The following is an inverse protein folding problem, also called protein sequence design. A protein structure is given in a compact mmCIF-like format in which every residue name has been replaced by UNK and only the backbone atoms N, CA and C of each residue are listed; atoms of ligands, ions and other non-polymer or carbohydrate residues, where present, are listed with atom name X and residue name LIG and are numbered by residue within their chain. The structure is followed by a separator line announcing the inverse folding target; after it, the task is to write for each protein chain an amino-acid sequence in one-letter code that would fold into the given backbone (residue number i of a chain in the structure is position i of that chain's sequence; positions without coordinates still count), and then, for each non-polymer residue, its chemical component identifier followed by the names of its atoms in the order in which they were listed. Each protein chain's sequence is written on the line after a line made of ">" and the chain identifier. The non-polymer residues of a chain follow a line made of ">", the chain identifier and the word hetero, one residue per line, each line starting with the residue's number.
data_IF_699740156725
#
_entry.id   IF_699740156725
#
_cell.length_a   1.000
_cell.length_b   1.000
_cell.length_c   1.000
_cell.angle_alpha   90.00
_cell.angle_beta   90.00
_cell.angle_gamma   90.00
#
_symmetry.space_group_name_H-M   'P 1'
#
loop_
_entity.id
_entity.type
_entity.pdbx_description
1 polymer ?
#
# COMPACT_ATOMS: atom_id res chain seq x y z
N UNK A 1 11.96 -25.45 16.70
CA UNK A 1 13.03 -25.17 14.68
C UNK A 1 11.63 -25.41 14.33
N UNK A 2 12.43 -24.18 13.37
CA UNK A 2 11.22 -23.59 12.19
C UNK A 2 11.37 -25.20 11.12
N UNK A 3 10.02 -25.53 10.85
CA UNK A 3 9.96 -26.74 9.74
C UNK A 3 9.39 -25.86 8.49
N UNK A 4 9.96 -26.53 7.25
CA UNK A 4 9.59 -26.48 5.94
C UNK A 4 7.87 -26.09 5.86
N UNK A 5 6.69 -26.14 6.63
CA UNK A 5 5.36 -25.95 6.64
C UNK A 5 5.47 -24.50 7.65
N UNK A 6 6.33 -24.55 8.35
CA UNK A 6 6.18 -22.78 8.89
C UNK A 6 6.69 -22.19 7.94
N UNK A 7 7.72 -22.41 7.00
CA UNK A 7 8.55 -21.19 6.89
C UNK A 7 7.42 -20.88 5.02
N UNK A 8 6.82 -22.25 5.04
CA UNK A 8 5.33 -22.06 3.58
C UNK A 8 4.47 -20.69 4.33
N UNK A 9 3.77 -21.42 5.59
CA UNK A 9 3.06 -20.17 5.93
C UNK A 9 3.56 -18.86 6.25
N UNK A 10 4.92 -19.05 6.56
CA UNK A 10 5.39 -17.35 6.68
C UNK A 10 5.41 -16.53 5.50
N UNK A 11 5.21 -17.08 4.36
CA UNK A 11 5.97 -16.64 3.47
C UNK A 11 4.50 -16.77 2.56
N UNK A 12 3.65 -16.79 2.67
CA UNK A 12 2.18 -16.96 2.66
C UNK A 12 1.40 -15.62 3.56
N UNK A 13 1.92 -15.42 4.27
CA UNK A 13 1.51 -14.27 5.17
C UNK A 13 1.90 -13.15 4.24
N UNK A 14 2.85 -12.77 3.92
CA UNK A 14 3.31 -11.96 3.40
C UNK A 14 2.99 -11.99 1.82
N UNK A 15 2.93 -13.04 1.57
CA UNK A 15 2.35 -13.20 -0.14
C UNK A 15 0.99 -12.82 -0.29
N UNK A 16 0.15 -12.66 0.70
CA UNK A 16 -1.06 -12.42 0.73
C UNK A 16 -1.53 -10.89 0.90
N UNK A 17 -0.60 -10.42 1.03
CA UNK A 17 -1.13 -9.05 1.01
C UNK A 17 -1.10 -8.55 -0.19
N UNK A 18 -0.75 -9.26 -1.37
CA UNK A 18 -1.39 -8.87 -2.68
C UNK A 18 -2.56 -9.49 -3.52
N UNK A 19 -3.49 -10.22 -2.46
CA UNK A 19 -5.11 -10.12 -2.65
C UNK A 19 -5.63 -8.82 -2.83
N UNK A 20 -5.04 -7.77 -2.30
CA UNK A 20 -5.80 -6.48 -2.15
C UNK A 20 -6.37 -6.24 -3.94
N UNK A 21 -5.28 -6.60 -4.51
CA UNK A 21 -5.30 -6.66 -5.91
C UNK A 21 -6.96 -7.13 -6.69
N UNK A 22 -7.00 -8.20 -5.79
CA UNK A 22 -8.87 -8.65 -6.63
C UNK A 22 -9.98 -8.60 -5.22
N UNK A 23 -9.44 -8.54 -4.10
CA UNK A 23 -10.41 -8.47 -3.22
C UNK A 23 -9.80 -6.81 -2.68
N UNK A 24 -10.62 -5.62 -1.83
CA UNK A 24 -10.87 -4.54 -1.43
C UNK A 24 -10.07 -4.76 0.16
N UNK A 25 -9.12 -4.22 0.71
CA UNK A 25 -8.65 -5.05 1.72
C UNK A 25 -7.88 -5.85 1.72
N UNK A 26 -8.11 -6.50 0.79
CA UNK A 26 -7.11 -8.22 1.07
C UNK A 26 -5.95 -7.99 1.51
N UNK A 27 -5.65 -6.79 1.44
CA UNK A 27 -3.94 -6.81 1.89
C UNK A 27 -3.44 -6.92 3.43
N UNK A 28 -4.70 -7.05 4.09
CA UNK A 28 -5.31 -6.99 5.86
C UNK A 28 -6.31 -8.42 5.82
N UNK A 29 -7.02 -8.86 5.26
CA UNK A 29 -7.38 -10.23 5.40
C UNK A 29 -6.80 -11.11 5.16
N UNK A 30 -6.05 -11.15 3.84
CA UNK A 30 -4.95 -12.62 3.76
C UNK A 30 -4.03 -12.79 5.02
N UNK A 31 -2.80 -11.75 5.01
CA UNK A 31 -2.32 -12.06 6.48
C UNK A 31 -2.97 -12.31 7.90
N UNK A 32 -4.51 -11.79 8.28
CA UNK A 32 -4.58 -11.69 9.32
C UNK A 32 -5.03 -13.21 9.42
N UNK A 33 -6.03 -13.39 8.08
CA UNK A 33 -6.72 -15.46 8.35
C UNK A 33 -5.23 -16.00 8.59
N UNK A 34 -4.48 -16.20 7.49
CA UNK A 34 -3.13 -17.11 7.80
C UNK A 34 -2.11 -16.50 9.05
N UNK A 35 -2.14 -15.92 9.86
CA UNK A 35 -1.62 -15.60 10.90
C UNK A 35 -2.63 -16.18 12.36
N UNK A 36 -3.82 -15.43 12.28
CA UNK A 36 -4.39 -16.27 13.60
C UNK A 36 -4.78 -17.44 13.41
N UNK A 37 -4.88 -18.30 11.76
CA UNK A 37 -5.27 -20.03 12.30
C UNK A 37 -3.32 -20.37 12.30
N UNK A 38 -2.67 -19.72 12.50
CA UNK A 38 -1.43 -20.44 12.45
C UNK A 38 -0.53 -20.43 13.92
N UNK A 39 -0.95 -18.87 14.14
CA UNK A 39 -0.08 -17.96 15.07
C UNK A 39 0.43 -18.66 16.43
N UNK A 40 -0.45 -19.43 16.93
CA UNK A 40 -0.17 -20.71 18.47
C UNK A 40 0.75 -21.81 17.86
N UNK A 41 1.00 -21.71 16.56
CA UNK A 41 1.39 -23.08 16.32
C UNK A 41 3.50 -23.21 16.01
N UNK A 42 3.75 -21.92 15.98
CA UNK A 42 4.89 -21.66 15.39
C UNK A 42 5.57 -19.98 16.30
N UNK A 43 6.19 -19.47 16.86
CA UNK A 43 6.86 -18.49 17.10
C UNK A 43 7.26 -17.76 16.02
N UNK A 44 7.87 -18.32 15.06
CA UNK A 44 8.02 -18.02 14.16
C UNK A 44 7.38 -17.81 12.94
N UNK A 45 6.25 -18.39 12.64
CA UNK A 45 5.00 -17.52 12.22
C UNK A 45 4.21 -16.60 12.76
N UNK A 46 4.12 -16.36 13.85
CA UNK A 46 3.58 -15.19 14.80
C UNK A 46 4.13 -13.79 14.80
N UNK A 47 6.24 -14.19 14.44
CA UNK A 47 6.68 -12.67 14.27
C UNK A 47 6.59 -12.27 13.06
N UNK A 48 6.36 -13.19 11.90
CA UNK A 48 6.06 -12.90 10.39
C UNK A 48 4.51 -12.57 10.53
N UNK A 49 3.61 -12.96 10.72
CA UNK A 49 2.14 -12.47 10.78
C UNK A 49 2.43 -10.55 11.61
N UNK A 50 2.76 -11.08 12.98
CA UNK A 50 2.46 -9.61 13.34
C UNK A 50 4.02 -8.82 12.51
N UNK A 51 4.66 -8.83 11.66
CA UNK A 51 5.25 -7.87 11.01
C UNK A 51 4.61 -7.80 9.42
N UNK A 52 4.31 -8.51 9.11
CA UNK A 52 2.89 -8.04 7.71
C UNK A 52 2.09 -7.42 8.19
N UNK A 53 1.36 -7.83 8.97
CA UNK A 53 -0.22 -7.24 9.15
C UNK A 53 0.68 -5.47 9.92
N UNK A 54 1.42 -4.86 10.83
CA UNK A 54 1.99 -4.24 11.07
C UNK A 54 2.63 -3.17 10.55
N UNK A 55 3.20 -3.87 9.16
CA UNK A 55 3.66 -2.97 7.94
C UNK A 55 2.61 -2.86 7.04
N UNK A 56 1.57 -3.33 6.70
CA UNK A 56 0.37 -2.91 6.54
C UNK A 56 -0.61 -2.06 6.50
N UNK A 57 -0.57 -1.91 8.21
CA UNK A 57 -1.47 -0.62 8.99
C UNK A 57 -0.70 -0.06 8.67
N UNK A 58 0.99 0.63 9.09
CA UNK A 58 1.90 1.57 8.48
C UNK A 58 1.72 2.25 7.26
N UNK A 59 1.33 1.37 6.42
CA UNK A 59 1.58 1.47 4.74
C UNK A 59 -0.18 2.52 4.68
N UNK A 60 -1.35 2.38 5.44
CA UNK A 60 -2.49 2.42 5.47
C UNK A 60 -2.16 4.05 6.23
N UNK A 61 -1.93 3.94 7.21
CA UNK A 61 -2.44 5.45 8.04
C UNK A 61 -1.19 6.23 7.15
N UNK A 62 0.17 6.08 6.24
CA UNK A 62 1.01 6.98 5.77
C UNK A 62 0.21 7.40 4.61
N UNK A 63 -0.80 6.24 4.04
CA UNK A 63 -1.18 6.63 2.34
C UNK A 63 -2.77 7.55 2.89
N UNK A 64 -3.15 7.62 4.06
CA UNK A 64 -4.25 8.55 5.09
C UNK A 64 -3.85 9.69 5.07
N UNK A 65 -2.50 9.74 5.04
CA UNK A 65 -1.79 11.21 5.68
C UNK A 65 -2.00 11.56 4.54
N UNK A 66 -1.13 10.82 3.39
CA UNK A 66 -0.57 11.78 2.31
C UNK A 66 -2.23 12.02 1.50
N UNK A 67 -2.96 11.18 1.55
CA UNK A 67 -4.29 11.27 1.07
C UNK A 67 -5.28 12.57 1.49
N UNK A 68 -5.22 12.93 3.10
CA UNK A 68 -5.81 13.60 4.03
C UNK A 68 -5.09 15.23 3.37
N UNK A 69 -3.56 15.27 3.07
CA UNK A 69 -3.24 16.30 2.32
C UNK A 69 -3.56 16.31 1.22
N UNK A 70 -3.48 16.11 0.54
CA UNK A 70 -3.20 15.86 -0.94
C UNK A 70 -5.04 16.46 -1.88
N UNK A 71 -6.01 15.64 -1.42
CA UNK A 71 -7.27 15.40 -1.18
C UNK A 71 -8.24 16.17 -1.54
N UNK A 72 -8.18 17.49 -0.38
CA UNK A 72 -8.92 18.43 -0.44
C UNK A 72 -8.51 19.21 -1.20
N UNK A 73 -7.15 19.75 -2.03
CA UNK A 73 -6.54 20.51 -3.02
C UNK A 73 -6.88 20.13 -4.11
N UNK A 74 -7.19 18.62 -4.46
CA UNK A 74 -7.21 18.28 -5.76
C UNK A 74 -8.50 18.72 -6.01
N UNK A 75 -9.67 18.09 -4.95
CA UNK A 75 -10.80 18.51 -5.19
C UNK A 75 -11.23 19.88 -5.59
N UNK A 76 -10.61 21.07 -4.66
CA UNK A 76 -10.85 22.44 -4.71
C UNK A 76 -10.59 23.03 -5.73
N UNK A 77 -9.61 22.03 -6.58
CA UNK A 77 -8.76 22.23 -7.90
C UNK A 77 -9.62 21.61 -9.22
N UNK A 78 -10.45 20.83 -8.92
CA UNK A 78 -11.13 20.15 -9.46
C UNK A 78 -12.52 21.32 -9.36
N UNK A 79 -12.97 21.26 -8.66
CA UNK A 79 -14.78 22.05 -8.54
C UNK A 79 -13.93 23.49 -9.13
N UNK A 80 -13.44 23.98 -8.91
CA UNK A 80 -13.12 25.85 -8.97
C UNK A 80 -12.80 25.76 -10.75
N UNK A 81 -12.00 24.55 -11.36
CA UNK A 81 -11.85 24.07 -12.48
C UNK A 81 -12.58 23.73 -13.74
N UNK A 82 -14.13 23.35 -13.13
CA UNK A 82 -15.27 22.70 -13.52
C UNK A 82 -15.47 23.64 -14.29
N UNK A 83 -15.74 25.48 -13.99
CA UNK A 83 -15.88 26.19 -14.61
C UNK A 83 -15.53 26.46 -15.85
N UNK A 84 -14.46 25.22 -16.45
CA UNK A 84 -13.53 25.62 -17.97
C UNK A 84 -14.15 24.51 -18.82
N UNK A 85 -14.92 23.43 -18.25
CA UNK A 85 -15.34 22.28 -19.02
C UNK A 85 -16.92 22.83 -19.84
N UNK A 86 -16.63 23.80 -20.47
CA UNK A 86 -17.29 24.34 -21.64
C UNK A 86 -17.87 23.04 -22.49
N UNK A 87 -19.10 22.75 -22.67
CA UNK A 87 -19.48 21.35 -22.73
C UNK A 87 -20.44 21.43 -24.25
N UNK A 88 -20.05 21.68 -25.30
CA UNK A 88 -19.81 22.67 -26.46
C UNK A 88 -19.37 21.48 -27.38
N UNK A 89 -20.20 20.57 -28.10
CA UNK A 89 -20.74 19.67 -28.79
C UNK A 89 -19.47 18.57 -28.83
N UNK A 90 -19.56 17.36 -29.70
CA UNK A 90 -18.42 16.37 -30.00
C UNK A 90 -17.68 17.01 -31.76
N UNK A 91 -17.42 17.94 -31.68
CA UNK A 91 -16.57 17.89 -33.16
C UNK A 91 -15.30 18.76 -32.95
N UNK A 92 -14.74 19.41 -31.99
CA UNK A 92 -13.71 20.01 -31.58
C UNK A 92 -12.87 20.05 -30.70
N UNK A 93 -12.40 18.88 -29.92
CA UNK A 93 -11.55 18.58 -28.52
C UNK A 93 -9.89 19.01 -28.69
N UNK A 94 -9.92 20.98 -29.07
CA UNK A 94 -8.52 21.70 -28.58
C UNK A 94 -8.22 21.33 -26.97
N UNK A 95 -7.41 20.59 -26.15
CA UNK A 95 -7.23 20.93 -25.49
C UNK A 95 -5.88 21.71 -25.10
N UNK A 96 -6.64 22.71 -24.35
CA UNK A 96 -5.95 24.18 -24.35
C UNK A 96 -4.86 23.65 -23.14
N UNK A 97 -3.72 23.68 -22.87
CA UNK A 97 -2.96 23.17 -21.94
C UNK A 97 -2.12 24.44 -21.75
N UNK A 98 -3.18 25.32 -20.70
CA UNK A 98 -2.46 26.46 -20.09
C UNK A 98 -1.31 26.26 -18.92
N UNK A 99 -1.42 27.43 -18.53
CA UNK A 99 0.49 27.49 -17.51
C UNK A 99 -0.22 26.61 -16.25
N UNK A 100 0.09 25.00 -15.89
CA UNK A 100 -0.68 24.31 -14.82
C UNK A 100 0.25 25.43 -13.13
N UNK A 101 -1.53 25.61 -12.56
CA UNK A 101 -1.02 26.28 -11.32
C UNK A 101 -0.12 25.46 -10.26
N UNK A 102 0.87 26.04 -9.68
CA UNK A 102 1.76 25.65 -9.07
C UNK A 102 1.40 24.61 -7.83
N UNK A 103 -0.19 24.70 -7.58
CA UNK A 103 -1.21 23.26 -6.61
C UNK A 103 -1.32 21.98 -7.49
N UNK A 104 -1.12 22.64 -9.02
CA UNK A 104 -0.98 20.32 -9.38
C UNK A 104 0.37 20.24 -9.42
N UNK A 105 1.65 20.84 -9.42
CA UNK A 105 3.18 20.30 -9.25
C UNK A 105 2.79 20.18 -7.90
N UNK A 106 2.59 20.51 -7.27
CA UNK A 106 2.50 20.20 -5.60
C UNK A 106 1.73 18.58 -5.37
N UNK A 107 0.70 18.75 -5.58
CA UNK A 107 -0.05 17.29 -5.98
C UNK A 107 0.44 16.16 -6.82
N UNK A 108 0.79 16.59 -8.19
CA UNK A 108 0.94 15.88 -8.90
C UNK A 108 2.74 15.20 -8.30
N UNK A 109 3.67 16.27 -7.73
CA UNK A 109 4.86 15.48 -7.37
C UNK A 109 4.25 14.68 -6.19
N UNK A 110 3.44 14.44 -5.40
CA UNK A 110 3.31 14.03 -3.85
C UNK A 110 2.46 12.54 -4.70
N UNK A 111 1.90 12.60 -5.63
CA UNK A 111 1.21 11.76 -6.25
C UNK A 111 2.48 10.70 -6.72
N UNK A 112 3.45 11.02 -7.31
CA UNK A 112 5.03 10.45 -7.84
C UNK A 112 5.19 9.84 -6.51
N UNK A 113 5.05 10.71 -5.67
CA UNK A 113 6.24 10.16 -4.46
C UNK A 113 5.60 9.31 -4.16
N UNK A 114 4.00 8.87 -3.91
CA UNK A 114 3.33 7.81 -3.83
C UNK A 114 3.04 6.60 -4.34
N UNK A 115 3.01 7.11 -5.32
CA UNK A 115 3.56 5.94 -6.11
C UNK A 115 4.98 5.21 -6.52
N UNK A 116 6.26 5.75 -6.16
CA UNK A 116 7.44 5.23 -5.95
C UNK A 116 7.62 4.53 -4.40
N UNK A 117 6.70 5.19 -3.40
CA UNK A 117 6.43 4.51 -2.22
C UNK A 117 5.69 2.79 -2.14
N UNK A 118 4.74 2.98 -3.47
CA UNK A 118 4.13 1.98 -3.43
C UNK A 118 4.88 0.55 -4.65
N UNK A 119 5.69 1.37 -4.95
CA UNK A 119 6.43 0.51 -5.41
C UNK A 119 7.86 -0.54 -4.77
N UNK A 120 7.96 0.29 -3.73
CA UNK A 120 9.23 0.14 -2.63
C UNK A 120 8.06 -0.43 -1.72
N UNK A 121 6.95 -0.80 -1.59
CA UNK A 121 5.90 -1.61 -0.75
C UNK A 121 6.16 -2.92 -1.07
N UNK A 122 5.64 -3.21 -2.75
CA UNK A 122 5.58 -4.64 -3.21
C UNK A 122 7.01 -5.33 -3.79
N UNK A 123 7.83 -4.44 -3.62
CA UNK A 123 9.01 -4.95 -3.66
C UNK A 123 9.84 -5.45 -1.99
N UNK A 124 9.29 -5.19 -0.97
CA UNK A 124 9.65 -5.23 0.16
C UNK A 124 8.68 -6.25 0.55
N UNK A 125 7.64 -6.57 0.19
CA UNK A 125 6.88 -7.97 0.40
C UNK A 125 7.24 -8.71 -0.42
N UNK A 126 7.71 -8.72 -1.39
CA UNK A 126 8.83 -9.69 -1.81
C UNK A 126 10.13 -10.16 -1.02
N UNK A 127 10.69 -9.13 -1.42
CA UNK A 127 11.96 -9.63 0.16
C UNK A 127 11.65 -10.37 1.38
N UNK A 128 10.43 -9.55 1.96
CA UNK A 128 9.85 -10.34 3.17
C UNK A 128 9.95 -12.00 2.79
N UNK A 129 8.73 -11.98 1.81
CA UNK A 129 8.59 -13.33 1.10
C UNK A 129 9.54 -14.26 1.30
N UNK A 130 10.57 -13.64 0.33
CA UNK A 130 12.01 -14.24 0.29
C UNK A 130 12.69 -14.97 1.17
N UNK A 131 12.66 -14.01 2.43
CA UNK A 131 13.66 -14.29 3.94
C UNK A 131 12.63 -15.16 4.71
N UNK A 132 11.55 -15.27 4.77
CA UNK A 132 10.32 -15.73 5.49
C UNK A 132 10.93 -17.53 4.74
N UNK A 133 10.66 -18.06 3.14
CA UNK A 133 11.47 -18.79 2.80
C UNK A 133 12.74 -19.17 3.23
N UNK A 134 13.72 -18.24 2.95
CA UNK A 134 15.04 -18.85 3.97
C UNK A 134 15.19 -19.03 5.14
N UNK A 135 13.77 -19.40 5.61
CA UNK A 135 13.80 -19.39 6.96
C UNK A 135 14.59 -18.19 8.28
N UNK A 136 14.52 -17.12 7.51
CA UNK A 136 15.03 -16.20 8.37
C UNK A 136 13.94 -14.86 8.65
N UNK A 137 14.23 -14.09 9.52
CA UNK A 137 13.14 -13.03 10.44
C UNK A 137 13.37 -11.75 9.41
N UNK A 138 12.05 -11.48 9.44
CA UNK A 138 12.20 -10.54 8.29
C UNK A 138 11.71 -8.99 9.00
N UNK A 139 12.47 -7.68 9.18
CA UNK A 139 11.57 -6.68 9.92
C UNK A 139 11.68 -5.63 8.22
N UNK A 140 10.22 -5.22 7.99
CA UNK A 140 10.11 -4.23 7.37
C UNK A 140 10.40 -2.56 7.46
N UNK A 141 11.13 -2.21 6.89
CA UNK A 141 11.31 -0.56 7.09
C UNK A 141 10.38 0.02 7.71
N UNK A 142 9.90 1.57 7.98
CA UNK A 142 9.24 2.10 8.50
C UNK A 142 8.60 1.63 8.88
N UNK A 143 8.12 0.46 9.38
CA UNK A 143 6.87 -0.27 10.15
C UNK A 143 6.77 0.26 11.26
N UNK A 144 5.22 0.33 12.20
CA UNK A 144 5.30 0.81 13.28
C UNK A 144 4.49 -0.12 14.05
N UNK A 145 5.19 -0.57 15.14
CA UNK A 145 4.46 -2.13 15.70
C UNK A 145 3.49 -1.74 16.23
N UNK A 146 1.90 -2.33 16.34
CA UNK A 146 0.80 -1.67 16.85
C UNK A 146 0.77 -3.51 17.83
N UNK A 147 0.77 -4.62 16.88
CA UNK A 147 0.60 -5.77 17.30
C UNK A 147 2.51 -6.39 18.28
N UNK A 148 2.50 -6.91 19.49
CA UNK A 148 3.68 -6.64 20.08
C UNK A 148 3.59 -8.40 20.10
#
# INVERSE_FOLDING_TARGET
>A
MTTEHHKNIATFIHLSTFSRFLIPFGNFLGPIILWIANKDKSEFVDKHGKQAINFQISILLYALIIGTISIPFFIFKVFNGIDFIDFNGFYDFHINIGRPSPLLYITGGIGVLAFLGFLIELALIVRASLSARDGKDYHYPLTINFLK
#
